data_IF_702791846716
#
_entry.id   IF_702791846716
#
_cell.length_a   1.000
_cell.length_b   1.000
_cell.length_c   1.000
_cell.angle_alpha   90.00
_cell.angle_beta   90.00
_cell.angle_gamma   90.00
#
_symmetry.space_group_name_H-M   'P 1'
#
loop_
_entity.id
_entity.type
_entity.pdbx_description
1 polymer ?
#
# COMPACT_ATOMS: atom_id res chain seq x y z
N UNK A 1 -50.26 -53.41 -38.13
CA UNK A 1 -49.11 -53.51 -37.05
C UNK A 1 -49.23 -52.31 -37.46
N UNK A 2 -49.54 -51.28 -36.48
CA UNK A 2 -49.06 -50.03 -36.19
C UNK A 2 -47.54 -49.99 -35.19
N UNK A 3 -46.60 -49.23 -35.63
CA UNK A 3 -45.51 -49.36 -34.57
C UNK A 3 -45.90 -47.53 -33.33
N UNK A 4 -45.63 -47.60 -32.98
CA UNK A 4 -45.81 -46.50 -32.08
C UNK A 4 -44.16 -45.41 -31.63
N UNK A 5 -44.17 -44.41 -32.52
CA UNK A 5 -43.28 -43.20 -32.90
C UNK A 5 -42.99 -43.32 -31.24
N UNK A 6 -41.77 -43.52 -30.52
CA UNK A 6 -41.15 -42.63 -29.32
C UNK A 6 -40.31 -41.88 -29.82
N UNK A 7 -41.28 -40.11 -29.10
CA UNK A 7 -40.57 -39.14 -29.17
C UNK A 7 -39.13 -39.17 -27.83
N UNK A 8 -38.51 -38.86 -27.83
CA UNK A 8 -37.36 -38.49 -26.74
C UNK A 8 -37.08 -36.95 -26.63
N UNK A 9 -37.75 -36.66 -25.70
CA UNK A 9 -37.83 -35.14 -25.34
C UNK A 9 -36.34 -35.23 -25.16
N UNK A 10 -35.17 -34.28 -25.18
CA UNK A 10 -34.08 -34.15 -24.59
C UNK A 10 -34.11 -32.91 -23.61
N UNK A 11 -33.84 -33.18 -22.07
CA UNK A 11 -33.81 -31.88 -21.63
C UNK A 11 -32.21 -30.85 -21.59
N UNK A 12 -31.50 -30.25 -22.41
CA UNK A 12 -31.05 -29.55 -22.26
C UNK A 12 -30.62 -28.58 -20.68
N UNK A 13 -30.07 -29.30 -19.49
CA UNK A 13 -29.53 -28.34 -18.70
C UNK A 13 -28.82 -27.09 -19.01
N UNK A 14 -28.96 -25.73 -18.98
CA UNK A 14 -28.39 -24.86 -19.48
C UNK A 14 -27.10 -24.62 -17.58
N UNK A 15 -26.32 -24.77 -17.74
CA UNK A 15 -25.25 -24.05 -17.07
C UNK A 15 -25.55 -22.91 -16.18
N UNK A 16 -26.48 -22.78 -14.96
CA UNK A 16 -26.22 -21.22 -14.79
C UNK A 16 -24.65 -21.16 -13.99
N UNK A 17 -24.11 -20.08 -14.66
CA UNK A 17 -23.13 -19.43 -14.30
C UNK A 17 -23.63 -18.56 -12.82
N UNK A 18 -22.86 -18.73 -12.03
CA UNK A 18 -23.47 -17.75 -10.82
C UNK A 18 -22.21 -16.34 -11.80
N UNK A 19 -22.55 -15.13 -12.00
CA UNK A 19 -21.87 -14.24 -11.92
C UNK A 19 -21.96 -13.27 -10.61
N UNK A 20 -20.68 -13.84 -9.82
CA UNK A 20 -20.21 -13.11 -8.88
C UNK A 20 -20.14 -11.68 -9.64
N UNK A 21 -21.87 -10.52 -8.97
CA UNK A 21 -21.04 -9.54 -8.77
C UNK A 21 -20.12 -9.35 -7.84
N UNK A 22 -18.83 -8.68 -8.16
CA UNK A 22 -17.93 -8.25 -7.79
C UNK A 22 -18.74 -6.77 -7.45
N UNK A 23 -19.31 -5.97 -6.43
CA UNK A 23 -20.11 -5.23 -6.25
C UNK A 23 -18.98 -4.19 -5.60
N UNK A 24 -17.83 -3.81 -6.61
CA UNK A 24 -16.72 -2.80 -6.30
C UNK A 24 -17.35 -1.34 -5.28
N UNK A 25 -18.12 -1.53 -4.81
CA UNK A 25 -19.15 -0.55 -4.11
C UNK A 25 -18.52 -0.21 -2.25
N UNK A 26 -17.42 -1.37 -2.21
CA UNK A 26 -17.46 -1.11 -0.78
C UNK A 26 -15.52 -1.06 -0.93
N UNK A 27 -15.01 -0.30 -0.46
CA UNK A 27 -13.19 0.01 -0.29
C UNK A 27 -13.19 -1.50 0.57
N UNK A 28 -12.18 -2.50 -0.11
CA UNK A 28 -11.66 -3.79 0.81
C UNK A 28 -11.42 -3.09 2.32
N UNK A 29 -11.94 -3.76 3.62
CA UNK A 29 -11.49 -3.69 4.46
C UNK A 29 -9.98 -4.39 5.05
N UNK A 30 -9.53 -3.58 5.11
CA UNK A 30 -7.86 -3.88 5.96
C UNK A 30 -8.10 -4.83 6.98
N UNK A 31 -7.60 -5.89 7.05
CA UNK A 31 -7.40 -6.88 7.84
C UNK A 31 -6.90 -6.00 9.31
N UNK A 32 -7.81 -5.91 10.55
CA UNK A 32 -7.30 -5.08 11.66
C UNK A 32 -6.18 -5.29 12.95
N UNK A 33 -5.29 -6.35 11.81
CA UNK A 33 -3.59 -6.46 12.23
C UNK A 33 -3.00 -6.29 11.32
N UNK A 34 -3.35 -6.11 10.21
CA UNK A 34 -2.29 -5.62 9.09
C UNK A 34 -1.76 -4.25 9.12
N UNK A 35 -0.39 -3.77 9.00
CA UNK A 35 0.53 -2.79 9.19
C UNK A 35 0.45 -2.11 7.53
N UNK A 36 0.96 -1.08 7.55
CA UNK A 36 1.50 -0.29 6.44
C UNK A 36 2.79 0.55 6.20
N UNK A 37 2.86 0.47 5.48
CA UNK A 37 4.29 0.47 4.72
C UNK A 37 4.52 1.44 3.79
N UNK A 38 5.79 2.45 3.68
CA UNK A 38 5.93 3.25 2.75
C UNK A 38 7.50 3.63 2.67
N UNK A 39 7.87 3.68 1.25
CA UNK A 39 9.12 4.22 1.00
C UNK A 39 9.24 5.30 0.66
N UNK A 40 10.32 6.62 1.31
CA UNK A 40 11.13 7.21 0.63
C UNK A 40 11.96 7.24 -0.14
N UNK A 41 11.91 7.41 -0.91
CA UNK A 41 13.30 7.08 -2.40
C UNK A 41 13.50 8.40 -3.13
N UNK A 42 14.00 9.28 -3.08
CA UNK A 42 14.48 10.58 -4.00
C UNK A 42 15.01 9.96 -5.12
N UNK A 43 14.68 10.11 -6.39
CA UNK A 43 15.04 10.19 -7.55
C UNK A 43 14.30 8.51 -8.53
N UNK A 44 13.64 7.82 -7.31
CA UNK A 44 13.17 6.64 -7.62
C UNK A 44 11.33 6.82 -8.04
N UNK A 45 10.90 5.72 -9.30
CA UNK A 45 10.10 5.65 -9.80
C UNK A 45 8.68 4.35 -9.64
N UNK A 46 9.76 3.39 -9.12
CA UNK A 46 9.23 2.09 -8.82
C UNK A 46 9.97 1.79 -7.40
N UNK A 47 9.23 0.62 -6.48
CA UNK A 47 9.92 0.40 -5.56
C UNK A 47 8.56 -1.34 -5.39
N UNK A 48 9.44 -2.09 -4.44
CA UNK A 48 7.94 -3.61 -4.63
C UNK A 48 8.30 -3.66 -2.80
N UNK A 49 7.02 -3.44 -2.15
CA UNK A 49 6.72 -3.46 -0.85
C UNK A 49 6.04 -5.11 -0.60
N UNK A 50 6.52 -5.95 0.39
CA UNK A 50 6.08 -7.11 0.81
C UNK A 50 5.46 -7.85 -0.81
N UNK A 51 6.57 -7.24 -2.25
CA UNK A 51 5.54 -8.23 -3.30
C UNK A 51 4.99 -7.70 -4.16
N UNK A 52 4.54 -6.23 -3.39
CA UNK A 52 3.18 -5.16 -3.95
C UNK A 52 4.02 -4.13 -4.92
N UNK A 53 4.26 -4.29 -6.26
CA UNK A 53 4.82 -3.37 -7.22
C UNK A 53 4.16 -1.90 -7.08
N UNK A 54 5.13 -0.90 -6.44
CA UNK A 54 4.39 0.36 -6.16
C UNK A 54 5.03 1.35 -7.26
N UNK A 55 4.39 1.73 -8.02
CA UNK A 55 4.46 2.56 -9.65
C UNK A 55 4.23 4.46 -9.57
N UNK A 56 3.90 4.48 -8.58
CA UNK A 56 3.51 6.27 -7.99
C UNK A 56 4.47 6.49 -6.65
N UNK A 57 5.22 6.98 -7.35
CA UNK A 57 6.23 7.66 -6.40
C UNK A 57 6.01 8.90 -6.40
N UNK A 58 5.17 9.91 -5.90
CA UNK A 58 5.82 11.27 -6.36
C UNK A 58 6.34 12.11 -5.55
N UNK A 59 7.67 12.58 -6.10
CA UNK A 59 8.29 13.70 -4.86
C UNK A 59 9.28 12.58 -4.56
N UNK A 60 9.59 11.55 -5.16
CA UNK A 60 10.16 10.27 -3.82
C UNK A 60 9.67 9.52 -2.74
N UNK A 61 8.23 9.73 -2.15
CA UNK A 61 7.34 8.83 -1.70
C UNK A 61 6.68 8.13 -2.14
N UNK A 62 6.71 7.06 -1.69
CA UNK A 62 4.92 6.17 -1.84
C UNK A 62 4.06 6.40 -1.00
N UNK A 63 3.06 5.73 -1.76
CA UNK A 63 1.57 5.47 -0.80
C UNK A 63 1.95 4.84 0.15
N UNK A 64 1.31 4.67 1.56
CA UNK A 64 1.29 3.26 2.16
C UNK A 64 0.69 2.20 1.60
N UNK A 65 1.39 0.94 1.51
CA UNK A 65 1.01 -0.57 1.34
C UNK A 65 0.69 -1.04 2.17
N UNK A 66 -0.38 -1.89 2.33
CA UNK A 66 -0.85 -2.83 3.25
C UNK A 66 0.19 -4.03 3.14
N UNK A 67 0.40 -4.42 4.30
CA UNK A 67 0.73 -5.56 4.92
C UNK A 67 0.90 -6.48 5.54
N UNK A 68 0.64 -7.90 5.57
CA UNK A 68 0.85 -8.48 7.34
C UNK A 68 1.92 -8.45 7.99
N UNK A 69 2.03 -8.64 8.91
CA UNK A 69 2.90 -8.65 10.49
C UNK A 69 3.79 -9.71 9.89
N UNK A 70 5.43 -9.47 10.24
CA UNK A 70 6.19 -10.21 10.09
C UNK A 70 7.41 -10.16 8.95
N UNK A 71 8.02 -10.89 8.98
CA UNK A 71 9.23 -10.31 8.10
C UNK A 71 9.24 -10.17 6.78
N UNK A 72 8.91 -9.03 5.95
CA UNK A 72 8.61 -8.15 4.48
C UNK A 72 10.27 -8.37 3.76
N UNK A 73 10.02 -8.32 2.85
CA UNK A 73 11.31 -7.75 1.65
C UNK A 73 10.97 -6.80 0.99
N UNK A 74 11.47 -5.23 0.86
CA UNK A 74 11.25 -4.39 0.15
C UNK A 74 12.22 -4.29 -0.58
N UNK A 75 12.14 -4.21 -2.26
CA UNK A 75 13.15 -4.44 -3.14
C UNK A 75 12.79 -2.92 -3.37
N UNK A 76 14.39 -2.40 -3.22
CA UNK A 76 14.73 -1.07 -3.99
C UNK A 76 15.82 -1.33 -4.84
N UNK A 77 16.09 -0.27 -5.87
CA UNK A 77 16.44 0.16 -7.32
C UNK A 77 18.09 -0.62 -6.65
N UNK A 78 19.02 -0.99 -5.50
CA UNK A 78 20.38 -0.88 -5.08
C UNK A 78 20.42 -2.09 -3.99
N UNK A 79 19.04 -2.73 -3.87
CA UNK A 79 19.23 -3.99 -3.37
C UNK A 79 17.73 -4.41 -2.22
N UNK A 80 17.56 -5.44 -1.64
CA UNK A 80 16.27 -5.64 -0.91
C UNK A 80 16.63 -5.57 0.48
N UNK A 81 15.85 -4.84 0.91
CA UNK A 81 16.00 -4.51 2.62
C UNK A 81 14.64 -6.01 3.47
N UNK A 82 15.12 -6.37 4.15
CA UNK A 82 14.29 -7.03 4.94
C UNK A 82 13.93 -6.02 5.92
N UNK A 83 12.77 -6.44 6.41
CA UNK A 83 12.16 -5.31 7.87
C UNK A 83 11.12 -6.23 8.39
N UNK A 84 10.95 -6.45 9.69
CA UNK A 84 9.89 -6.76 10.77
C UNK A 84 8.92 -5.95 10.58
N UNK A 85 7.75 -6.36 10.40
CA UNK A 85 6.50 -5.48 10.62
C UNK A 85 5.97 -5.71 11.88
N UNK A 86 5.68 -5.16 12.55
CA UNK A 86 4.16 -5.12 14.23
C UNK A 86 2.86 -5.41 13.28
N UNK A 87 2.30 -5.90 14.02
CA UNK A 87 0.69 -5.69 13.95
C UNK A 87 0.49 -4.03 14.06
N UNK A 88 -0.67 -3.76 13.43
CA UNK A 88 -1.37 -2.21 13.53
C UNK A 88 -0.70 -1.40 13.27
N UNK A 89 0.91 -1.22 12.75
CA UNK A 89 1.72 -0.34 12.84
C UNK A 89 1.82 0.14 11.64
N UNK A 90 2.64 1.42 11.61
CA UNK A 90 3.29 2.79 10.23
C UNK A 90 4.20 2.40 10.51
N UNK A 91 4.61 2.37 9.29
CA UNK A 91 6.84 2.67 8.57
C UNK A 91 6.55 2.87 7.51
N UNK A 92 7.81 4.04 7.75
CA UNK A 92 8.62 4.50 6.61
C UNK A 92 10.02 3.74 6.29
N UNK A 93 10.13 3.38 5.23
CA UNK A 93 11.49 3.09 4.85
C UNK A 93 12.13 3.60 4.02
N UNK A 94 13.15 4.68 4.64
CA UNK A 94 13.88 5.97 4.17
C UNK A 94 15.18 5.31 3.35
N UNK A 95 15.44 5.47 2.07
CA UNK A 95 16.40 5.12 1.39
C UNK A 95 17.24 6.55 0.65
N UNK A 96 18.62 7.13 0.92
CA UNK A 96 19.09 7.83 1.01
C UNK A 96 19.77 8.15 -0.03
N UNK A 97 20.25 9.53 -0.65
CA UNK A 97 21.11 9.15 -2.03
C UNK A 97 21.79 8.70 -2.18
N UNK A 98 22.82 8.16 -1.15
CA UNK A 98 23.76 7.42 -1.24
C UNK A 98 23.36 6.38 -1.13
N UNK A 99 22.13 5.48 -1.10
CA UNK A 99 21.68 4.24 -0.59
C UNK A 99 21.68 3.54 0.36
N UNK A 100 22.24 4.63 1.60
CA UNK A 100 21.96 3.87 3.05
C UNK A 100 20.37 3.90 3.05
N UNK A 101 20.14 2.74 4.24
CA UNK A 101 18.79 2.91 4.61
C UNK A 101 18.25 2.68 6.03
N UNK A 102 17.32 3.27 6.35
CA UNK A 102 16.43 4.08 7.38
C UNK A 102 14.90 3.06 8.00
N UNK A 103 14.84 2.65 8.78
CA UNK A 103 13.18 2.14 9.13
C UNK A 103 12.88 2.79 10.25
N UNK A 104 11.91 3.72 10.03
CA UNK A 104 11.07 4.57 10.98
C UNK A 104 9.83 3.78 11.23
N UNK A 105 9.48 3.60 12.60
CA UNK A 105 8.36 3.70 13.09
C UNK A 105 7.32 5.13 12.58
N UNK A 106 6.36 5.27 12.28
CA UNK A 106 5.23 6.56 11.81
C UNK A 106 4.64 6.70 13.72
N UNK A 107 4.57 7.56 14.05
CA UNK A 107 3.44 7.64 14.67
C UNK A 107 2.42 8.71 14.30
N UNK A 108 1.20 8.55 14.03
CA UNK A 108 0.31 8.53 13.10
C UNK A 108 -1.06 9.13 14.00
N UNK A 109 -1.26 10.51 14.09
CA UNK A 109 -2.23 11.00 14.93
C UNK A 109 -3.60 10.57 14.59
N UNK A 110 -4.59 9.60 14.81
CA UNK A 110 -5.70 9.13 14.85
C UNK A 110 -6.94 10.46 14.51
N UNK A 111 -6.87 11.87 14.35
CA UNK A 111 -7.42 12.77 14.40
C UNK A 111 -8.19 13.11 13.05
N UNK A 112 -9.62 12.56 12.97
CA UNK A 112 -10.03 12.60 11.73
C UNK A 112 -10.38 14.39 11.26
N UNK A 113 -10.12 15.25 12.20
CA UNK A 113 -10.33 16.68 12.04
C UNK A 113 -8.88 17.39 11.90
N UNK A 114 -7.99 16.59 11.30
CA UNK A 114 -6.55 16.89 11.22
C UNK A 114 -5.81 16.44 10.45
N UNK A 115 -5.16 17.01 9.66
CA UNK A 115 -3.99 15.96 8.79
C UNK A 115 -1.96 15.89 9.20
N UNK A 116 -2.04 14.43 9.54
CA UNK A 116 -0.53 14.49 9.40
C UNK A 116 0.32 14.89 8.87
N UNK A 117 1.51 16.01 8.70
CA UNK A 117 2.74 15.87 8.47
C UNK A 117 3.74 16.05 8.57
N UNK A 118 4.43 15.16 7.46
CA UNK A 118 5.77 14.00 7.91
C UNK A 118 6.70 14.97 7.39
N UNK A 119 8.18 15.54 7.46
CA UNK A 119 9.06 16.36 6.85
C UNK A 119 9.94 15.23 7.27
N UNK A 120 10.99 14.89 6.09
CA UNK A 120 12.06 14.25 5.69
C UNK A 120 13.24 15.01 5.34
N UNK A 121 13.82 15.28 6.53
CA UNK A 121 15.64 16.00 6.42
C UNK A 121 16.43 14.34 5.48
N UNK A 122 16.26 14.75 4.32
CA UNK A 122 17.53 14.12 3.74
C UNK A 122 18.88 14.64 2.91
N UNK A 123 19.05 15.86 3.11
CA UNK A 123 19.87 16.82 3.17
C UNK A 123 21.35 16.63 4.16
N UNK A 124 22.52 17.21 3.66
CA UNK A 124 23.53 17.64 4.62
C UNK A 124 23.36 18.37 5.79
N UNK A 125 22.53 19.25 5.88
CA UNK A 125 21.50 20.74 6.44
C UNK A 125 21.14 19.98 7.85
N UNK A 126 22.00 20.09 8.99
CA UNK A 126 21.31 19.92 10.18
C UNK A 126 20.47 20.48 10.82
N UNK A 127 19.34 21.12 10.32
CA UNK A 127 18.19 21.53 10.63
C UNK A 127 17.56 22.43 9.25
N UNK A 128 16.00 21.60 9.43
CA UNK A 128 15.30 22.34 8.15
C UNK A 128 14.10 23.01 9.13
N UNK A 129 12.91 23.36 8.99
CA UNK A 129 11.68 24.20 9.51
C UNK A 129 10.75 24.20 8.11
N UNK A 130 9.46 23.63 8.95
CA UNK A 130 8.67 23.23 8.01
C UNK A 130 7.86 24.68 8.16
N UNK A 131 7.65 25.79 7.22
CA UNK A 131 6.69 27.43 7.48
C UNK A 131 5.39 27.09 6.97
N UNK A 132 4.35 27.49 7.25
CA UNK A 132 3.09 27.67 7.47
C UNK A 132 3.13 29.11 7.13
N UNK A 133 3.01 29.41 6.16
CA UNK A 133 2.55 31.30 5.58
C UNK A 133 1.92 31.81 6.16
N UNK A 134 0.14 30.81 5.79
CA UNK A 134 -0.82 31.53 6.15
C UNK A 134 -1.16 31.85 8.29
N UNK A 135 -0.08 31.18 8.65
CA UNK A 135 -0.11 31.30 9.97
C UNK A 135 0.92 32.03 10.63
N UNK A 136 1.73 32.26 9.99
CA UNK A 136 3.10 33.27 10.69
C UNK A 136 3.94 32.37 11.72
N UNK A 137 3.49 30.95 11.19
CA UNK A 137 4.05 30.11 12.54
C UNK A 137 5.15 29.08 11.81
N UNK A 138 6.21 28.55 12.73
CA UNK A 138 7.13 27.36 12.30
C UNK A 138 6.46 26.48 12.93
N UNK A 139 6.16 25.37 12.03
CA UNK A 139 5.32 24.01 12.32
C UNK A 139 7.04 22.76 12.77
N UNK A 140 7.12 22.65 14.31
CA UNK A 140 7.91 21.91 14.80
C UNK A 140 7.73 20.33 14.03
#
# INVERSE_FOLDING_TARGET
MKYPTLAAVAFVLAPVTSAFADDGLYEDVFDPISSFVRVVAPGQTVVSIGGNKVREIEGGVSLYVNVMPGVIDVALPNGNVEMAVSASTHYTLIMTADGETSIITDDIANNPSKADVSLYNLSATDGVDLYVPAANAVAI
#
